data_IF_553097546461
#
_entry.id   IF_553097546461
#
_cell.length_a   1.000
_cell.length_b   1.000
_cell.length_c   1.000
_cell.angle_alpha   90.00
_cell.angle_beta   90.00
_cell.angle_gamma   90.00
#
_symmetry.space_group_name_H-M   'P 1'
#
loop_
_entity.id
_entity.type
_entity.pdbx_description
1 polymer ?
#
# COMPACT_ATOMS: atom_id res chain seq x y z
N UNK A 1 0.62 -3.12 -10.19
CA UNK A 1 0.74 -1.82 -11.21
C UNK A 1 -0.50 -1.15 -11.52
N UNK A 2 -1.04 -0.68 -10.54
CA UNK A 2 -2.64 -0.65 -10.21
C UNK A 2 -2.75 1.09 -10.56
N UNK A 3 -1.87 1.93 -10.89
CA UNK A 3 -2.76 3.10 -11.21
C UNK A 3 -3.21 3.09 -12.86
N UNK A 4 -4.25 4.05 -12.62
CA UNK A 4 -5.04 4.06 -13.77
C UNK A 4 -6.22 4.91 -13.66
N UNK A 5 -6.74 4.95 -14.95
CA UNK A 5 -7.91 6.35 -15.26
C UNK A 5 -8.71 6.13 -14.48
N UNK A 6 -9.28 5.24 -13.17
CA UNK A 6 -10.10 5.74 -12.50
C UNK A 6 -9.54 6.87 -11.13
N UNK A 7 -8.04 6.67 -11.12
CA UNK A 7 -7.65 7.48 -10.21
C UNK A 7 -7.24 8.92 -10.48
N UNK A 8 -6.73 8.90 -11.92
CA UNK A 8 -6.62 10.22 -12.66
C UNK A 8 -6.73 9.95 -14.05
N UNK A 9 -7.07 10.69 -15.08
CA UNK A 9 -7.26 10.81 -16.16
C UNK A 9 -6.17 10.61 -17.32
N UNK A 10 -4.88 10.92 -16.85
CA UNK A 10 -3.41 11.05 -17.02
C UNK A 10 -2.27 9.69 -16.76
N UNK A 11 -3.43 9.18 -15.42
CA UNK A 11 -2.30 7.38 -14.93
C UNK A 11 -2.59 6.74 -16.24
N UNK A 12 -1.81 5.97 -15.74
CA UNK A 12 -1.47 4.85 -16.88
C UNK A 12 -1.09 3.37 -16.06
N UNK A 13 -0.94 2.11 -15.78
CA UNK A 13 -0.35 1.55 -15.07
C UNK A 13 1.21 1.52 -15.00
N UNK A 14 1.78 1.90 -15.80
CA UNK A 14 3.46 2.79 -15.94
C UNK A 14 3.12 4.02 -15.05
N UNK A 15 2.39 4.56 -14.60
CA UNK A 15 2.84 5.54 -14.10
C UNK A 15 3.54 5.89 -13.15
N UNK A 16 4.56 6.74 -13.12
CA UNK A 16 5.77 6.76 -11.86
C UNK A 16 6.96 5.44 -12.47
N UNK A 17 6.98 4.79 -13.62
CA UNK A 17 7.75 4.06 -14.27
C UNK A 17 8.30 4.73 -15.65
N UNK A 18 9.23 4.20 -16.02
CA UNK A 18 10.06 4.27 -17.10
C UNK A 18 10.91 2.57 -17.65
N UNK A 19 10.59 2.27 -18.59
CA UNK A 19 10.64 1.48 -19.28
C UNK A 19 11.95 1.55 -20.44
N UNK A 20 12.54 0.21 -20.79
CA UNK A 20 13.68 0.10 -21.72
C UNK A 20 13.55 -1.51 -22.29
N UNK A 21 13.68 -1.50 -23.50
CA UNK A 21 13.30 -2.92 -24.16
C UNK A 21 11.55 -2.96 -24.27
N UNK A 22 11.12 -4.43 -24.22
CA UNK A 22 9.91 -4.64 -24.04
C UNK A 22 9.33 -4.74 -22.89
N UNK A 23 7.87 -4.00 -22.24
CA UNK A 23 7.24 -3.78 -21.28
C UNK A 23 5.77 -3.59 -21.78
N UNK A 24 5.20 -4.80 -20.88
CA UNK A 24 3.25 -4.93 -21.07
C UNK A 24 2.59 -4.89 -19.92
N UNK A 25 1.75 -4.23 -19.42
CA UNK A 25 0.72 -4.50 -18.19
C UNK A 25 -0.28 -5.38 -18.72
N UNK A 26 -0.30 -6.17 -17.43
CA UNK A 26 -1.34 -7.49 -18.02
C UNK A 26 -2.15 -7.23 -16.78
N UNK A 27 -3.79 -7.35 -16.92
CA UNK A 27 -4.99 -7.96 -15.76
C UNK A 27 -5.57 -8.92 -16.51
N UNK A 28 -4.61 -10.15 -16.31
CA UNK A 28 -5.78 -11.39 -16.93
C UNK A 28 -5.34 -12.27 -15.35
N UNK A 29 -5.59 -13.86 -15.39
CA UNK A 29 -5.83 -14.92 -14.72
C UNK A 29 -4.23 -15.34 -14.21
N UNK A 30 -3.35 -14.55 -14.63
CA UNK A 30 -2.11 -14.97 -14.04
C UNK A 30 -1.42 -14.08 -13.28
N UNK A 31 -2.36 -12.90 -12.61
CA UNK A 31 -2.13 -12.22 -11.86
C UNK A 31 -1.73 -12.81 -10.56
N UNK A 32 -1.39 -12.22 -9.52
CA UNK A 32 -0.81 -12.16 -8.20
C UNK A 32 -1.82 -13.07 -7.37
N UNK A 33 -2.76 -12.48 -7.89
CA UNK A 33 -4.16 -12.91 -6.77
C UNK A 33 -5.51 -12.00 -7.27
N UNK A 34 -6.61 -12.52 -7.17
CA UNK A 34 -7.93 -11.69 -7.44
C UNK A 34 -7.89 -10.09 -7.37
N UNK A 35 -7.27 -9.50 -5.73
CA UNK A 35 -7.69 -8.27 -5.99
C UNK A 35 -5.92 -7.51 -5.65
N UNK A 36 -5.27 -7.71 -6.55
CA UNK A 36 -3.96 -7.28 -7.31
C UNK A 36 -4.38 -7.61 -8.92
N UNK A 37 -4.65 -6.35 -9.67
CA UNK A 37 -5.16 -6.92 -10.81
C UNK A 37 -4.24 -6.84 -12.05
N UNK A 38 -3.04 -6.00 -11.76
CA UNK A 38 -2.21 -5.43 -13.05
C UNK A 38 -0.89 -6.40 -12.73
N UNK A 39 -0.36 -6.58 -12.77
CA UNK A 39 1.16 -7.04 -13.15
C UNK A 39 1.77 -6.68 -14.44
N UNK A 40 3.48 -6.44 -14.38
CA UNK A 40 4.41 -6.26 -15.05
C UNK A 40 5.02 -7.37 -16.11
N UNK A 41 4.25 -7.48 -17.32
CA UNK A 41 4.78 -8.80 -17.77
C UNK A 41 6.52 -7.77 -18.58
N UNK A 42 7.60 -7.97 -18.45
CA UNK A 42 8.48 -7.65 -18.91
C UNK A 42 9.41 -8.73 -19.51
N UNK A 43 10.27 -8.45 -21.10
CA UNK A 43 10.43 -8.92 -21.66
C UNK A 43 12.22 -9.56 -21.32
N UNK A 44 12.95 -10.27 -22.38
CA UNK A 44 14.44 -10.33 -21.91
C UNK A 44 15.27 -9.17 -22.26
N UNK A 45 16.00 -8.90 -21.66
CA UNK A 45 17.01 -7.86 -21.66
C UNK A 45 16.17 -6.85 -21.55
N UNK A 46 15.24 -6.18 -21.04
CA UNK A 46 13.91 -5.50 -20.35
C UNK A 46 14.44 -4.58 -18.92
N UNK A 47 13.95 -3.69 -19.03
CA UNK A 47 14.48 -3.01 -17.38
C UNK A 47 12.98 -2.19 -17.21
N UNK A 48 12.65 -2.36 -15.88
CA UNK A 48 11.86 -1.08 -15.34
C UNK A 48 12.37 -0.51 -14.08
N UNK A 49 12.50 1.56 -14.64
CA UNK A 49 12.94 1.97 -13.37
C UNK A 49 11.65 2.97 -12.90
N UNK A 50 11.79 2.71 -11.06
CA UNK A 50 10.78 3.92 -10.77
C UNK A 50 11.25 4.93 -10.26
N UNK A 51 10.95 6.18 -10.80
CA UNK A 51 11.17 7.55 -10.45
C UNK A 51 11.20 7.85 -8.54
N UNK A 52 10.20 7.49 -8.06
CA UNK A 52 9.91 7.28 -6.54
C UNK A 52 8.67 8.35 -7.14
N UNK A 53 8.51 9.65 -5.28
CA UNK A 53 7.34 10.41 -5.43
C UNK A 53 8.00 11.70 -5.35
N UNK A 54 7.32 12.90 -6.03
CA UNK A 54 8.30 14.00 -6.46
C UNK A 54 9.51 13.90 -7.40
N UNK A 55 10.65 14.37 -6.61
CA UNK A 55 12.02 14.60 -7.30
C UNK A 55 12.44 13.01 -7.75
N UNK A 56 12.18 12.35 -6.84
CA UNK A 56 12.95 11.01 -6.39
C UNK A 56 12.99 10.79 -5.07
N UNK A 57 13.46 8.81 -5.28
CA UNK A 57 13.55 8.31 -4.02
C UNK A 57 14.85 8.91 -2.92
N UNK A 58 14.60 10.18 -1.71
CA UNK A 58 15.64 9.85 -0.59
C UNK A 58 16.31 8.64 -0.22
N UNK A 59 17.64 8.72 -0.30
CA UNK A 59 18.66 7.88 0.41
C UNK A 59 19.31 8.62 1.29
N UNK A 60 20.20 8.00 2.14
CA UNK A 60 21.13 8.65 2.94
C UNK A 60 21.77 7.50 3.11
N UNK A 61 23.64 8.10 3.21
CA UNK A 61 24.64 7.50 3.08
C UNK A 61 24.76 6.57 4.28
N UNK A 62 25.11 5.54 4.43
CA UNK A 62 25.48 4.26 5.30
C UNK A 62 24.05 3.73 6.21
N UNK A 63 22.85 4.43 5.69
CA UNK A 63 21.77 3.69 5.79
C UNK A 63 20.87 2.54 5.03
N UNK A 64 20.54 1.77 5.35
CA UNK A 64 19.91 0.56 4.53
C UNK A 64 18.58 0.43 4.24
N UNK A 65 18.35 -0.01 3.23
CA UNK A 65 16.92 0.02 2.25
C UNK A 65 16.78 -1.58 2.17
N UNK A 66 15.22 -2.31 2.70
CA UNK A 66 14.62 -3.65 2.54
C UNK A 66 13.99 -3.47 0.97
N UNK A 67 14.60 -4.12 0.06
CA UNK A 67 14.02 -4.39 -1.50
C UNK A 67 13.27 -5.15 -1.19
N UNK A 68 12.18 -4.88 -2.12
CA UNK A 68 11.23 -6.91 -2.35
C UNK A 68 10.64 -6.63 -3.95
N UNK A 69 10.45 -8.13 -4.36
CA UNK A 69 9.70 -7.74 -5.94
C UNK A 69 8.81 -9.11 -5.85
N UNK A 70 7.71 -9.42 -6.06
CA UNK A 70 7.00 -10.94 -6.47
C UNK A 70 7.35 -11.01 -7.67
N UNK A 71 7.59 -11.84 -8.39
CA UNK A 71 7.90 -12.34 -9.36
C UNK A 71 7.61 -13.85 -9.76
N UNK A 72 7.28 -13.63 -11.07
CA UNK A 72 7.35 -15.11 -11.93
C UNK A 72 7.58 -15.45 -12.63
N UNK A 73 8.37 -16.47 -13.25
CA UNK A 73 9.43 -16.74 -14.13
C UNK A 73 9.23 -18.29 -15.26
N UNK A 74 9.22 -18.83 -15.83
CA UNK A 74 9.15 -20.11 -16.14
C UNK A 74 10.66 -20.91 -16.19
N UNK A 75 11.28 -19.84 -16.82
CA UNK A 75 12.88 -20.14 -16.30
C UNK A 75 13.59 -19.83 -15.59
N UNK A 76 14.66 -20.03 -15.13
CA UNK A 76 15.65 -19.70 -13.88
C UNK A 76 16.31 -18.39 -14.58
N UNK A 77 15.55 -17.11 -13.87
CA UNK A 77 15.97 -15.59 -14.72
C UNK A 77 16.29 -14.44 -13.45
N UNK A 78 17.81 -14.41 -13.66
CA UNK A 78 18.38 -13.29 -13.05
C UNK A 78 17.49 -11.94 -13.03
N UNK A 79 17.67 -11.05 -11.64
CA UNK A 79 17.03 -9.88 -12.00
C UNK A 79 18.14 -9.07 -11.39
N UNK A 80 18.59 -7.94 -11.76
CA UNK A 80 19.73 -7.24 -11.79
C UNK A 80 18.96 -6.20 -10.85
N UNK A 81 19.16 -4.99 -10.01
CA UNK A 81 18.22 -4.37 -8.85
C UNK A 81 19.73 -3.14 -8.62
N UNK A 82 18.94 -2.18 -8.95
CA UNK A 82 19.81 -0.73 -8.95
C UNK A 82 19.49 0.23 -8.04
N UNK A 83 20.02 1.06 -7.25
CA UNK A 83 19.47 2.27 -6.43
C UNK A 83 20.80 3.17 -7.20
N UNK A 84 20.08 3.83 -7.98
CA UNK A 84 20.78 5.04 -8.51
C UNK A 84 20.52 6.35 -9.15
N UNK A 85 20.82 7.61 -9.14
CA UNK A 85 21.05 8.80 -10.06
C UNK A 85 21.73 8.95 -10.75
N UNK A 86 21.89 10.63 -11.13
CA UNK A 86 22.34 11.04 -12.60
C UNK A 86 24.09 11.14 -12.33
N UNK A 87 24.48 10.86 -11.26
CA UNK A 87 25.45 10.56 -10.62
C UNK A 87 26.67 9.23 -10.57
N UNK A 88 25.31 8.48 -10.91
CA UNK A 88 25.78 7.03 -10.89
C UNK A 88 24.55 6.42 -9.64
N UNK A 89 25.98 5.04 -9.32
CA UNK A 89 24.97 3.89 -8.48
C UNK A 89 25.35 4.64 -6.80
N UNK A 90 23.53 4.64 -6.59
CA UNK A 90 23.78 4.89 -4.86
C UNK A 90 24.20 3.75 -3.74
N UNK A 91 24.20 2.62 -4.05
CA UNK A 91 24.52 1.36 -3.32
C UNK A 91 25.03 0.41 -4.59
N UNK A 92 25.69 -0.62 -4.23
CA UNK A 92 26.25 -1.64 -5.16
C UNK A 92 24.41 -2.96 -5.37
N UNK A 93 25.04 -2.89 -6.39
CA UNK A 93 23.56 -3.78 -7.15
C UNK A 93 23.05 -5.06 -6.82
N UNK A 94 22.43 -5.15 -6.65
CA UNK A 94 21.84 -6.92 -5.98
C UNK A 94 20.72 -7.45 -7.34
N UNK A 95 21.02 -8.91 -6.83
CA UNK A 95 20.72 -9.79 -7.99
C UNK A 95 19.51 -11.26 -6.99
N UNK A 96 18.85 -11.04 -7.87
CA UNK A 96 17.60 -11.91 -7.21
C UNK A 96 17.41 -12.88 -8.58
N UNK A 97 17.12 -14.30 -7.94
CA UNK A 97 16.94 -14.98 -9.03
C UNK A 97 15.15 -15.47 -9.22
N UNK A 98 14.52 -15.04 -10.50
CA UNK A 98 13.04 -15.60 -10.21
C UNK A 98 13.05 -17.04 -10.58
N UNK A 99 12.13 -18.16 -10.62
CA UNK A 99 11.55 -19.29 -10.88
C UNK A 99 10.28 -19.57 -10.81
N UNK A 100 9.73 -20.26 -11.52
CA UNK A 100 8.33 -20.75 -11.18
C UNK A 100 7.15 -20.02 -10.99
N UNK A 101 6.16 -19.87 -10.38
CA UNK A 101 5.04 -19.30 -9.82
C UNK A 101 5.17 -18.01 -8.96
N UNK A 102 4.40 -17.47 -8.27
CA UNK A 102 4.79 -16.35 -7.95
C UNK A 102 5.28 -16.54 -6.82
N UNK A 103 6.30 -15.92 -6.55
CA UNK A 103 6.97 -15.85 -4.90
C UNK A 103 8.13 -14.57 -4.91
N UNK A 104 8.11 -13.95 -3.59
CA UNK A 104 8.57 -12.84 -3.06
C UNK A 104 10.17 -13.32 -2.81
N UNK A 105 10.65 -12.19 -4.16
CA UNK A 105 12.04 -12.29 -3.50
C UNK A 105 12.84 -10.87 -2.71
N UNK A 106 13.91 -10.97 -2.15
CA UNK A 106 14.26 -9.95 -1.65
C UNK A 106 15.61 -9.79 -1.58
N UNK A 107 16.30 -8.54 -1.34
CA UNK A 107 17.82 -8.11 -1.57
C UNK A 107 17.68 -6.32 0.05
N UNK A 108 19.13 -6.36 -0.02
CA UNK A 108 19.28 -5.16 0.63
C UNK A 108 20.46 -4.23 0.55
N UNK A 109 19.84 -2.95 0.49
CA UNK A 109 20.74 -2.11 0.00
C UNK A 109 21.58 -1.14 1.08
N UNK A 110 22.55 -1.19 1.26
CA UNK A 110 23.36 0.15 2.27
C UNK A 110 23.76 1.11 1.03
N UNK A 111 23.37 2.30 1.22
CA UNK A 111 23.34 3.67 0.36
C UNK A 111 25.08 3.91 0.52
N UNK A 112 25.61 4.32 -0.57
CA UNK A 112 27.21 5.02 -0.30
C UNK A 112 27.25 6.50 -0.09
N UNK A 113 26.14 7.30 -1.10
CA UNK A 113 25.89 8.70 -1.05
C UNK A 113 24.50 8.94 -0.65
N UNK A 114 24.50 10.47 -0.39
CA UNK A 114 23.14 10.93 0.15
C UNK A 114 22.41 10.71 -1.36
N UNK A 115 21.28 11.04 -1.74
CA UNK A 115 20.11 11.87 -3.06
C UNK A 115 19.15 11.47 -2.54
N UNK A 116 18.58 12.59 -3.15
CA UNK A 116 17.05 13.10 -2.70
C UNK A 116 16.51 13.23 -4.43
N UNK A 117 16.88 12.34 -5.27
CA UNK A 117 16.54 11.77 -7.37
C UNK A 117 17.05 10.83 -6.99
N UNK A 118 17.02 9.68 -6.26
CA UNK A 118 17.36 8.61 -6.43
C UNK A 118 16.04 7.51 -7.16
N UNK A 119 16.79 6.69 -8.03
CA UNK A 119 16.01 5.92 -9.45
C UNK A 119 15.96 4.66 -9.02
N UNK A 120 15.33 3.67 -8.47
CA UNK A 120 14.91 1.99 -8.22
C UNK A 120 14.89 1.37 -9.88
N UNK A 121 15.52 0.50 -9.98
CA UNK A 121 15.40 0.15 -11.60
C UNK A 121 15.86 -1.55 -11.26
N UNK A 122 14.83 -2.54 -11.87
CA UNK A 122 14.61 -4.03 -12.12
C UNK A 122 15.07 -4.15 -13.35
N UNK A 123 16.07 -4.97 -13.89
CA UNK A 123 15.89 -5.54 -15.23
C UNK A 123 16.15 -7.39 -15.18
N UNK A 124 15.99 -7.50 -16.10
CA UNK A 124 15.80 -8.72 -16.56
C UNK A 124 16.58 -9.62 -17.70
N UNK A 125 17.55 -10.35 -17.56
CA UNK A 125 18.19 -11.05 -18.83
C UNK A 125 17.12 -12.22 -19.68
N UNK A 126 15.97 -12.58 -19.31
CA UNK A 126 14.97 -13.10 -19.69
C UNK A 126 13.52 -13.10 -19.38
N UNK A 127 12.56 -13.17 -20.35
CA UNK A 127 11.06 -12.98 -19.83
C UNK A 127 10.40 -13.28 -18.04
N UNK A 128 10.09 -12.17 -17.70
CA UNK A 128 9.64 -12.50 -16.56
C UNK A 128 7.95 -11.53 -16.19
N UNK A 129 7.18 -11.79 -14.90
CA UNK A 129 6.37 -11.53 -14.41
C UNK A 129 6.73 -10.74 -13.42
N UNK A 130 6.25 -9.30 -12.91
CA UNK A 130 6.76 -8.39 -12.12
C UNK A 130 5.65 -8.19 -11.39
N UNK A 131 5.95 -8.00 -9.77
CA UNK A 131 4.62 -6.86 -9.65
C UNK A 131 4.99 -6.72 -7.85
N UNK A 132 4.38 -5.96 -7.41
CA UNK A 132 4.62 -5.47 -5.49
C UNK A 132 5.96 -5.31 -5.30
N UNK A 133 6.85 -4.13 -6.12
CA UNK A 133 8.30 -3.74 -6.18
C UNK A 133 7.92 -2.87 -5.39
N UNK A 134 9.16 -3.21 -4.20
CA UNK A 134 8.75 -2.46 -3.24
C UNK A 134 10.94 -1.67 -2.27
N UNK A 135 10.57 -0.93 -1.76
CA UNK A 135 11.99 -0.40 -1.15
C UNK A 135 11.70 -0.04 0.02
N UNK A 136 11.60 0.00 1.00
CA UNK A 136 11.48 0.69 2.49
C UNK A 136 12.74 0.66 3.17
N UNK A 137 13.18 2.40 3.70
CA UNK A 137 14.59 2.43 4.87
C UNK A 137 14.14 1.23 5.97
N UNK A 138 15.25 0.90 6.29
CA UNK A 138 14.53 0.21 7.89
C UNK A 138 14.59 1.24 8.73
N UNK A 139 15.36 2.08 8.57
CA UNK A 139 15.22 3.21 9.83
C UNK A 139 13.65 3.94 9.59
N UNK A 140 12.90 3.27 10.03
CA UNK A 140 11.54 4.07 10.09
C UNK A 140 11.05 4.13 11.25
N UNK A 141 9.81 5.17 11.29
CA UNK A 141 9.75 5.75 12.93
C UNK A 141 9.18 4.51 13.67
N UNK A 142 10.00 3.73 14.99
CA UNK A 142 9.82 3.08 15.84
C UNK A 142 10.37 1.82 15.15
N UNK A 143 10.51 1.43 14.28
CA UNK A 143 10.79 0.29 13.08
C UNK A 143 9.40 0.04 12.61
N UNK A 144 8.24 0.88 12.66
CA UNK A 144 6.87 0.68 12.18
C UNK A 144 6.30 1.22 10.87
N UNK A 145 7.22 1.21 9.93
CA UNK A 145 7.14 1.31 8.77
C UNK A 145 6.97 3.09 8.34
N UNK A 146 6.33 3.71 9.14
CA UNK A 146 6.34 4.94 8.93
C UNK A 146 7.80 6.08 8.43
N UNK A 147 7.83 7.00 7.42
CA UNK A 147 8.95 7.96 7.52
C UNK A 147 8.98 8.73 8.79
N UNK A 148 10.26 8.24 9.42
CA UNK A 148 10.28 8.78 10.82
C UNK A 148 10.82 10.53 10.65
N UNK A 149 11.28 11.16 9.77
CA UNK A 149 10.95 12.10 10.14
C UNK A 149 9.83 13.20 9.68
N UNK A 150 8.80 12.28 9.27
CA UNK A 150 7.55 12.95 8.95
C UNK A 150 6.57 12.51 10.53
N UNK A 151 6.66 11.39 11.35
CA UNK A 151 6.46 10.80 11.65
C UNK A 151 6.81 11.72 13.17
N UNK A 152 8.21 11.52 13.55
CA UNK A 152 8.93 13.03 14.74
C UNK A 152 8.36 14.06 14.25
N UNK A 153 8.48 14.55 13.59
CA UNK A 153 7.83 16.17 13.00
C UNK A 153 6.09 15.85 14.06
N UNK A 154 5.26 15.06 13.35
CA UNK A 154 3.91 14.75 14.29
C UNK A 154 4.07 14.59 15.64
N UNK A 155 4.50 14.01 16.10
CA UNK A 155 5.16 13.41 17.23
C UNK A 155 4.90 15.19 18.37
N UNK A 156 6.09 15.78 17.75
CA UNK A 156 6.33 16.90 18.47
C UNK A 156 5.92 18.02 18.64
N UNK A 157 4.30 17.87 18.19
CA UNK A 157 2.99 18.74 18.53
C UNK A 157 2.36 18.10 19.02
N UNK A 158 2.82 17.03 19.72
CA UNK A 158 1.91 16.45 21.14
C UNK A 158 0.85 16.23 20.73
N UNK A 159 0.12 15.72 19.52
CA UNK A 159 -1.51 15.68 19.43
C UNK A 159 -1.91 14.63 20.41
N UNK A 160 -3.53 15.34 20.77
CA UNK A 160 -4.38 14.30 21.76
C UNK A 160 -5.24 13.57 21.02
N UNK A 161 -5.33 13.44 19.86
CA UNK A 161 -5.70 12.33 18.91
C UNK A 161 -5.54 12.46 17.77
N UNK A 162 -5.65 11.20 17.04
CA UNK A 162 -5.56 11.15 15.73
C UNK A 162 -6.61 10.97 14.82
N UNK A 163 -7.00 11.36 13.96
CA UNK A 163 -8.70 11.22 13.14
C UNK A 163 -8.13 10.64 11.47
N UNK A 164 -8.45 9.46 11.46
CA UNK A 164 -8.23 8.80 10.52
C UNK A 164 -9.52 7.66 9.75
N UNK A 165 -8.94 7.56 8.68
CA UNK A 165 -8.48 7.93 7.17
C UNK A 165 -8.93 8.77 6.50
N UNK A 166 -10.61 9.62 7.27
CA UNK A 166 -11.41 10.18 7.23
C UNK A 166 -10.85 11.91 6.08
N UNK A 167 -11.79 12.75 6.33
CA UNK A 167 -12.74 13.44 5.72
C UNK A 167 -13.07 12.74 4.62
N UNK A 168 -13.19 13.03 2.91
CA UNK A 168 -14.14 12.89 2.17
C UNK A 168 -13.86 11.32 1.75
N UNK A 169 -12.47 10.76 2.32
CA UNK A 169 -12.10 8.82 1.76
C UNK A 169 -13.27 7.90 2.36
N UNK A 170 -14.40 8.38 3.47
CA UNK A 170 -14.98 7.58 4.04
C UNK A 170 -16.64 7.71 3.63
N UNK A 171 -17.03 8.58 2.90
CA UNK A 171 -17.99 9.40 2.04
C UNK A 171 -18.15 9.35 0.57
N UNK A 172 -17.07 8.78 -0.04
CA UNK A 172 -17.24 9.14 -1.82
C UNK A 172 -16.80 8.03 -2.60
N UNK A 173 -17.88 8.17 -3.24
CA UNK A 173 -17.75 7.07 -4.54
C UNK A 173 -18.84 5.92 -3.88
N UNK A 174 -18.75 4.98 -4.58
CA UNK A 174 -19.61 3.63 -4.18
C UNK A 174 -19.25 3.00 -2.71
N UNK A 175 -20.55 2.21 -2.22
CA UNK A 175 -20.40 1.06 -0.81
C UNK A 175 -20.10 0.02 -1.08
N UNK A 176 -19.92 -0.55 -2.36
CA UNK A 176 -19.84 -1.77 -2.07
C UNK A 176 -18.15 -1.93 -2.10
N UNK A 177 -17.83 -3.55 -1.66
CA UNK A 177 -16.25 -4.35 -1.55
C UNK A 177 -15.52 -4.60 -2.60
N UNK A 178 -14.54 -4.43 -2.75
CA UNK A 178 -13.45 -4.99 -3.93
C UNK A 178 -13.42 -6.24 -4.20
N UNK A 179 -14.45 -6.55 -4.69
CA UNK A 179 -14.75 -8.21 -5.35
C UNK A 179 -15.18 -8.48 -6.79
N UNK A 180 -15.70 -9.64 -6.72
CA UNK A 180 -15.87 -10.05 -8.07
C UNK A 180 -17.42 -9.41 -8.16
N UNK A 181 -18.08 -9.62 -7.40
CA UNK A 181 -19.70 -9.12 -7.76
C UNK A 181 -19.51 -7.37 -7.70
N UNK A 182 -18.65 -6.66 -7.28
CA UNK A 182 -18.91 -5.17 -7.42
C UNK A 182 -18.17 -5.44 -8.30
N UNK A 183 -17.11 -6.01 -9.30
CA UNK A 183 -16.47 -5.98 -10.53
C UNK A 183 -15.33 -5.14 -10.07
N UNK A 184 -14.71 -5.11 -9.07
CA UNK A 184 -13.78 -4.73 -8.58
C UNK A 184 -13.49 -3.08 -8.83
N UNK A 185 -14.49 -2.55 -8.29
CA UNK A 185 -14.86 -0.65 -8.53
C UNK A 185 -13.76 -0.35 -7.93
N UNK A 186 -13.29 0.42 -8.40
CA UNK A 186 -11.77 1.43 -7.54
C UNK A 186 -12.70 2.68 -7.11
N UNK A 187 -13.86 2.90 -7.46
CA UNK A 187 -13.98 4.35 -7.12
C UNK A 187 -15.09 4.46 -6.07
N UNK A 188 -14.83 4.23 -4.74
CA UNK A 188 -15.28 3.34 -3.55
C UNK A 188 -14.89 3.90 -2.20
N UNK A 189 -15.41 4.31 -1.32
CA UNK A 189 -15.20 4.57 0.16
C UNK A 189 -14.37 3.43 0.91
N UNK A 190 -13.38 4.41 1.46
CA UNK A 190 -12.64 3.42 2.61
C UNK A 190 -12.88 2.40 3.29
N UNK A 191 -12.83 1.35 2.78
CA UNK A 191 -13.06 -0.13 3.23
C UNK A 191 -11.86 -0.61 4.48
N UNK A 192 -12.26 -0.19 5.64
CA UNK A 192 -11.03 -0.53 6.33
C UNK A 192 -10.61 -2.43 6.32
N UNK A 193 -11.05 -2.97 6.13
CA UNK A 193 -11.48 -4.35 6.15
C UNK A 193 -10.11 -4.85 5.31
N UNK A 194 -10.11 -3.73 4.17
CA UNK A 194 -9.17 -3.99 2.92
C UNK A 194 -7.95 -3.65 2.80
N UNK A 195 -8.08 -2.98 4.37
CA UNK A 195 -6.56 -2.23 4.84
C UNK A 195 -5.48 -3.05 5.73
N UNK A 196 -5.67 -4.14 5.75
CA UNK A 196 -5.23 -5.08 7.19
C UNK A 196 -4.85 -6.47 6.22
N UNK A 197 -3.90 -7.27 6.92
CA UNK A 197 -3.52 -8.36 6.43
C UNK A 197 -2.20 -7.87 5.06
N UNK A 198 -1.65 -8.96 4.95
CA UNK A 198 -0.66 -8.94 3.73
C UNK A 198 -0.58 -7.83 3.02
N UNK A 199 -0.12 -6.82 2.36
CA UNK A 199 0.13 -5.66 1.85
C UNK A 199 -0.13 -6.09 0.23
N UNK A 200 -0.01 -7.10 -0.68
CA UNK A 200 -0.43 -8.01 -1.65
C UNK A 200 -1.27 -8.22 -1.66
N UNK A 201 -1.97 -8.34 -0.85
CA UNK A 201 -3.50 -9.28 -0.81
C UNK A 201 -4.83 -7.52 -0.33
N UNK A 202 -3.89 -6.45 -0.18
CA UNK A 202 -5.17 -5.31 -0.15
C UNK A 202 -5.65 -4.98 -1.24
N UNK A 203 -6.90 -4.24 -1.26
CA UNK A 203 -7.32 -3.75 -2.79
C UNK A 203 -6.52 -2.69 -3.16
N UNK A 204 -6.63 -2.28 -4.41
CA UNK A 204 -6.37 -0.58 -4.41
C UNK A 204 -7.83 0.08 -4.68
N UNK A 205 -7.39 1.52 -3.92
CA UNK A 205 -8.74 2.11 -4.95
C UNK A 205 -8.34 3.73 -5.33
N UNK A 206 -9.25 3.95 -5.80
CA UNK A 206 -9.59 5.89 -6.08
C UNK A 206 -9.11 6.92 -5.02
N UNK A 207 -8.37 7.96 -4.98
CA UNK A 207 -8.61 8.49 -3.88
C UNK A 207 -9.49 9.69 -4.37
N UNK A 208 -10.57 10.67 -3.77
CA UNK A 208 -11.14 11.39 -4.20
C UNK A 208 -10.27 12.84 -4.75
N UNK A 209 -8.80 12.47 -4.22
CA UNK A 209 -7.95 14.13 -4.53
C UNK A 209 -6.76 13.62 -6.03
N UNK A 210 -7.60 12.80 -6.81
CA UNK A 210 -7.15 12.36 -8.09
C UNK A 210 -5.78 11.66 -7.70
N UNK A 211 -5.88 10.40 -6.75
CA UNK A 211 -4.27 10.15 -6.01
C UNK A 211 -4.99 8.37 -6.17
N UNK A 212 -3.65 7.17 -6.48
CA UNK A 212 -3.83 6.13 -6.28
C UNK A 212 -4.05 6.06 -4.98
N UNK A 213 -4.49 4.91 -4.24
CA UNK A 213 -4.43 4.27 -2.69
C UNK A 213 -4.35 2.89 -2.76
N UNK A 214 -2.60 2.36 -2.16
CA UNK A 214 -2.11 1.58 -2.51
C UNK A 214 -2.56 0.54 -1.13
N UNK A 215 -3.48 1.31 -0.22
CA UNK A 215 -3.84 0.71 1.65
C UNK A 215 -2.37 0.47 1.88
N UNK A 216 -0.91 0.55 1.80
CA UNK A 216 0.03 0.22 2.53
C UNK A 216 -0.06 1.08 3.73
N UNK A 217 -0.68 1.92 3.73
CA UNK A 217 -1.00 2.82 5.13
C UNK A 217 -2.46 2.73 5.36
N UNK A 218 -2.96 1.57 6.02
CA UNK A 218 -4.16 0.93 6.84
C UNK A 218 -4.48 1.23 8.42
N UNK A 219 -5.62 0.85 8.12
CA UNK A 219 -6.21 1.08 9.58
C UNK A 219 -5.25 0.76 10.66
N UNK A 220 -4.54 -0.34 10.81
CA UNK A 220 -3.44 -0.98 11.35
C UNK A 220 -2.11 -0.26 11.73
N UNK A 221 -1.99 0.43 10.71
CA UNK A 221 -0.69 1.83 10.89
C UNK A 221 -1.05 2.63 11.45
N UNK A 222 -2.17 3.35 11.34
CA UNK A 222 -2.75 4.22 11.83
C UNK A 222 -3.26 4.08 13.27
N UNK A 223 -3.62 3.08 13.70
CA UNK A 223 -3.68 2.64 15.01
C UNK A 223 -2.22 2.58 15.60
N UNK A 224 -1.07 1.89 15.36
CA UNK A 224 -0.37 1.59 15.52
C UNK A 224 0.78 3.08 16.03
N UNK A 225 0.17 4.14 14.56
CA UNK A 225 1.09 5.29 14.52
C UNK A 225 0.39 6.08 16.15
N UNK A 226 -0.97 6.22 16.01
CA UNK A 226 -1.21 6.73 17.45
C UNK A 226 -1.15 6.62 18.91
N UNK A 227 -0.64 4.75 19.17
CA UNK A 227 -0.06 4.56 20.44
C UNK A 227 1.11 4.81 20.02
N UNK A 228 2.05 4.98 19.50
CA UNK A 228 3.47 5.67 19.11
C UNK A 228 3.56 7.05 19.50
N UNK A 229 2.71 7.53 18.99
CA UNK A 229 2.85 9.08 19.47
C UNK A 229 2.42 9.40 20.83
N UNK A 230 1.56 8.34 21.19
CA UNK A 230 0.68 8.78 22.49
C UNK A 230 -0.33 9.72 22.60
N UNK A 231 -1.10 9.38 21.17
CA UNK A 231 -2.49 10.26 21.00
C UNK A 231 -3.73 9.06 20.72
N UNK A 232 -4.78 9.85 21.02
CA UNK A 232 -5.88 8.65 21.13
C UNK A 232 -6.28 8.32 19.58
N UNK A 233 -6.58 7.04 19.50
CA UNK A 233 -7.07 7.07 18.09
C UNK A 233 -8.72 7.43 17.81
N UNK A 234 -8.69 7.88 16.84
CA UNK A 234 -10.63 8.32 16.16
C UNK A 234 -10.62 7.72 14.92
N UNK A 235 -10.81 6.33 14.56
CA UNK A 235 -11.13 5.84 13.36
C UNK A 235 -12.45 6.51 12.70
N UNK A 236 -12.56 6.68 11.50
CA UNK A 236 -14.11 7.11 10.72
C UNK A 236 -14.45 5.83 10.02
N UNK A 237 -15.46 5.92 9.92
CA UNK A 237 -16.30 4.87 9.25
C UNK A 237 -16.96 5.57 8.51
N UNK A 238 -17.97 4.82 6.94
CA UNK A 238 -18.64 4.78 6.35
C UNK A 238 -19.90 5.18 7.18
N UNK A 239 -20.32 6.11 6.82
CA UNK A 239 -22.11 6.00 7.00
C UNK A 239 -23.54 6.22 5.97
N UNK A 240 -22.74 5.25 5.04
CA UNK A 240 -23.55 4.86 3.78
C UNK A 240 -24.46 7.11 3.01
N UNK A 241 -23.67 7.84 3.10
CA UNK A 241 -23.76 8.78 2.98
C UNK A 241 -22.48 8.93 1.59
N UNK A 242 -22.72 9.43 0.26
CA UNK A 242 -21.35 10.38 -0.13
C UNK A 242 -21.99 11.20 -0.12
N UNK A 243 -20.98 12.25 0.60
CA UNK A 243 -20.59 13.72 1.14
C UNK A 243 -19.05 14.02 0.36
N UNK A 244 -19.04 15.76 0.55
CA UNK A 244 -17.88 16.22 -0.43
C UNK A 244 -18.25 16.56 -1.97
N UNK A 245 -19.87 16.94 -2.15
CA UNK A 245 -19.92 17.03 -3.65
C UNK A 245 -20.84 16.32 -4.27
N UNK A 246 -21.10 14.96 -3.49
CA UNK A 246 -22.15 14.26 -3.78
C UNK A 246 -22.99 14.53 -2.93
N UNK A 247 -24.27 14.34 -2.71
CA UNK A 247 -25.20 14.66 -1.69
C UNK A 247 -26.20 13.85 -1.53
N UNK A 248 -25.81 12.25 -1.72
CA UNK A 248 -26.29 11.04 -1.85
C UNK A 248 -26.37 9.97 -0.85
N UNK A 249 -27.44 9.73 -0.27
CA UNK A 249 -27.73 8.63 0.55
C UNK A 249 -27.72 7.49 -0.16
N UNK A 250 -27.47 6.07 0.19
CA UNK A 250 -27.12 4.76 -0.02
C UNK A 250 -27.78 3.76 0.36
N UNK A 251 -29.26 3.76 0.08
CA UNK A 251 -30.48 3.15 0.66
C UNK A 251 -30.66 1.90 0.59
N UNK A 252 -29.65 0.64 1.06
CA UNK A 252 -29.87 -0.53 0.61
C UNK A 252 -29.00 -1.10 2.20
N UNK A 253 -30.44 -2.05 2.48
CA UNK A 253 -30.45 -2.37 3.87
C UNK A 253 -29.39 -3.42 3.92
N UNK A 254 -28.92 -4.38 2.89
CA UNK A 254 -28.24 -5.25 2.79
C UNK A 254 -26.75 -4.90 2.95
N UNK A 255 -26.58 -3.75 2.36
CA UNK A 255 -25.02 -2.42 2.48
C UNK A 255 -25.32 -2.05 3.86
N UNK A 256 -26.50 -1.74 4.45
CA UNK A 256 -26.36 -1.44 5.73
C UNK A 256 -26.11 -2.52 7.09
N UNK A 257 -26.65 -2.83 6.95
CA UNK A 257 -26.03 -4.66 7.81
C UNK A 257 -24.48 -4.91 7.64
N UNK A 258 -24.21 -4.57 6.72
CA UNK A 258 -22.69 -4.79 6.20
C UNK A 258 -21.90 -3.94 7.15
N UNK A 259 -21.93 -2.77 7.00
CA UNK A 259 -21.30 -1.70 7.53
C UNK A 259 -21.16 -1.22 9.00
N UNK A 260 -22.35 -2.13 9.57
CA UNK A 260 -23.13 -2.15 10.65
C UNK A 260 -22.04 -3.31 11.31
N UNK A 261 -21.93 -4.38 10.57
CA UNK A 261 -21.40 -5.14 11.11
C UNK A 261 -19.36 -5.02 11.03
N UNK A 262 -19.22 -4.00 9.78
CA UNK A 262 -17.48 -3.89 9.77
C UNK A 262 -17.22 -2.90 10.83
N UNK A 263 -18.29 -2.02 11.35
CA UNK A 263 -18.06 -1.01 12.35
C UNK A 263 -17.82 -1.73 13.66
N UNK A 264 -18.97 -3.10 14.08
CA UNK A 264 -18.60 -3.91 15.06
C UNK A 264 -17.05 -4.77 15.50
N UNK A 265 -17.15 -4.97 14.20
CA UNK A 265 -15.93 -6.00 13.76
C UNK A 265 -14.39 -5.10 13.58
N UNK A 266 -14.39 -4.04 13.70
CA UNK A 266 -13.45 -2.84 13.57
C UNK A 266 -13.32 -2.76 15.44
N UNK A 267 -14.59 -2.56 16.21
CA UNK A 267 -14.20 -2.43 17.43
C UNK A 267 -13.72 -3.58 18.44
N UNK A 268 -14.08 -4.87 17.86
CA UNK A 268 -13.21 -6.06 17.89
C UNK A 268 -12.16 -6.31 17.65
N UNK A 269 -11.50 -6.06 16.79
CA UNK A 269 -10.06 -5.93 15.93
C UNK A 269 -9.44 -4.92 17.12
N UNK A 270 -9.50 -3.85 17.79
CA UNK A 270 -9.59 -2.94 18.20
C UNK A 270 -8.88 -3.67 19.80
N UNK A 271 -10.27 -3.89 20.12
CA UNK A 271 -10.41 -3.76 21.58
C UNK A 271 -10.47 -5.75 22.10
N UNK A 272 -10.96 -6.67 21.10
CA UNK A 272 -11.53 -7.90 21.21
C UNK A 272 -9.87 -8.56 21.96
N UNK A 273 -10.62 -9.57 22.77
CA UNK A 273 -9.37 -10.23 23.02
C UNK A 273 -8.79 -11.10 22.12
N UNK A 274 -7.71 -11.60 22.16
CA UNK A 274 -6.91 -12.68 20.81
C UNK A 274 -7.62 -13.91 20.71
N UNK A 275 -8.86 -14.44 20.97
CA UNK A 275 -9.14 -15.57 21.52
C UNK A 275 -10.52 -15.43 20.47
N UNK A 276 -11.22 -14.06 20.31
CA UNK A 276 -12.01 -13.33 19.00
C UNK A 276 -11.40 -13.65 17.93
N UNK A 277 -12.24 -13.18 16.85
CA UNK A 277 -12.21 -13.41 15.43
C UNK A 277 -11.14 -12.18 15.10
N UNK A 278 -11.69 -11.33 15.21
CA UNK A 278 -10.65 -9.57 15.03
C UNK A 278 -9.70 -9.38 15.74
N UNK A 279 -9.53 -9.88 16.92
CA UNK A 279 -8.34 -10.19 18.09
C UNK A 279 -7.39 -10.46 17.84
N UNK A 280 -8.14 -12.06 17.29
CA UNK A 280 -6.82 -13.08 16.64
C UNK A 280 -5.81 -12.21 15.28
N UNK A 281 -6.52 -11.65 14.76
CA UNK A 281 -6.13 -10.92 13.68
C UNK A 281 -5.36 -10.05 13.88
N UNK A 282 -5.70 -9.14 14.89
CA UNK A 282 -5.05 -7.83 15.21
C UNK A 282 -3.89 -8.51 15.95
N UNK A 283 -3.79 -9.71 16.74
CA UNK A 283 -2.59 -9.69 17.61
C UNK A 283 -1.60 -11.05 15.97
N UNK A 284 -2.18 -11.42 15.02
CA UNK A 284 -1.24 -12.06 13.97
C UNK A 284 -0.88 -10.98 13.03
N UNK A 285 -1.02 -9.99 13.16
CA UNK A 285 -0.66 -8.90 12.36
C UNK A 285 0.55 -7.76 13.39
N UNK A 286 1.15 -8.72 14.25
CA UNK A 286 1.80 -8.02 15.30
C UNK A 286 1.41 -7.82 16.73
N UNK A 287 0.30 -7.33 17.10
CA UNK A 287 0.08 -6.71 17.98
C UNK A 287 -1.08 -7.43 18.82
N UNK A 288 -1.08 -8.13 19.82
CA UNK A 288 -1.79 -8.80 20.28
C UNK A 288 -2.71 -8.27 21.50
N UNK A 289 -1.82 -6.94 22.25
CA UNK A 289 -2.58 -6.30 22.87
C UNK A 289 -3.87 -5.38 22.45
N UNK A 290 -4.68 -4.98 23.36
CA UNK A 290 -5.93 -3.85 22.54
C UNK A 290 -5.18 -2.50 22.23
N UNK A 291 -5.53 -1.91 21.17
CA UNK A 291 -5.48 -0.50 21.07
C UNK A 291 -5.86 0.48 22.20
N UNK A 292 -7.08 -0.08 22.51
CA UNK A 292 -7.84 0.99 23.63
C UNK A 292 -8.93 1.93 22.84
N UNK A 293 -9.36 1.79 21.97
CA UNK A 293 -10.32 2.84 21.50
C UNK A 293 -11.78 2.62 22.36
N UNK A 294 -11.81 4.16 22.88
CA UNK A 294 -12.30 4.63 22.95
C UNK A 294 -13.50 5.49 22.23
N UNK A 295 -13.37 5.92 21.28
CA UNK A 295 -13.94 7.13 20.21
C UNK A 295 -13.93 6.49 19.22
N UNK A 296 -15.20 6.62 17.97
CA UNK A 296 -15.30 6.08 16.70
C UNK A 296 -16.58 7.03 16.29
N UNK A 297 -16.07 7.79 14.95
CA UNK A 297 -16.83 8.43 14.03
C UNK A 297 -17.75 7.88 12.97
N UNK A 298 -18.82 8.55 12.84
CA UNK A 298 -19.88 7.26 11.69
C UNK A 298 -19.66 8.70 10.65
N UNK A 299 -19.47 8.32 9.95
CA UNK A 299 -19.59 9.42 8.60
C UNK A 299 -18.47 10.69 8.83
N UNK A 300 -18.92 11.14 7.46
CA UNK A 300 -17.98 12.87 7.64
C UNK A 300 -19.00 13.43 6.51
#
# INVERSE_FOLDING_TARGET
FEYGTADNRSYTPLTSWATTGTATTVDDDGRLNARNRTYLALGAGSSVTNSGYNTGIRVESGKTYDFSVWARADARTPLTVTLHDADGALAEARQVTARGGWAKYRARFTATRDSTTGRLTVAADAPVALDMISLIPRDTYKGHGLRKDLAEKIAALHPGFVRFPGGCLVNTGSMQGYDEASGYQRRRSYQWKDTIGPVEQRATNSNFWGYNQSYGLGYYEYFQFAEDIGAMPLPVVPALVTGCGQNQATDDDALLKRHIQDTLDLIEFANGPVTSEWGRKRAAMGHPKPFHLTHLEVGN
#
